data_IF_031039401591
#
_entry.id   IF_031039401591
#
_cell.length_a   1.000
_cell.length_b   1.000
_cell.length_c   1.000
_cell.angle_alpha   90.00
_cell.angle_beta   90.00
_cell.angle_gamma   90.00
#
_symmetry.space_group_name_H-M   'P 1'
#
loop_
_entity.id
_entity.type
_entity.pdbx_description
1 polymer ?
#
# COMPACT_ATOMS: atom_id res chain seq x y z
N UNK A 1 -14.39 16.46 0.16
CA UNK A 1 -13.06 15.86 1.56
C UNK A 1 -12.28 15.09 0.45
N UNK A 2 -11.11 14.71 0.69
CA UNK A 2 -10.01 14.26 -0.35
C UNK A 2 -10.24 12.70 0.04
N UNK A 3 -11.06 12.07 -0.98
CA UNK A 3 -10.70 10.13 -0.77
C UNK A 3 -9.83 9.84 -0.48
N UNK A 4 -8.73 9.69 0.72
CA UNK A 4 -7.61 9.13 1.15
C UNK A 4 -7.71 7.69 0.75
N UNK A 5 -7.22 7.27 -0.52
CA UNK A 5 -6.79 5.90 -0.51
C UNK A 5 -5.89 5.19 0.87
N UNK A 6 -6.86 4.48 1.29
CA UNK A 6 -5.91 3.61 2.64
C UNK A 6 -4.39 2.49 1.68
N UNK A 7 -3.73 2.29 1.82
CA UNK A 7 -2.60 1.31 1.81
C UNK A 7 -3.36 0.03 2.10
N UNK A 8 -2.72 -0.74 1.21
CA UNK A 8 -2.97 -2.36 1.59
C UNK A 8 -2.26 -2.87 2.60
N UNK A 9 -1.27 -2.06 2.88
CA UNK A 9 -0.57 -3.04 4.57
C UNK A 9 -2.04 -1.97 6.00
N UNK A 10 -2.38 -0.68 5.19
CA UNK A 10 -2.92 -0.14 6.97
C UNK A 10 -4.67 -0.48 6.68
N UNK A 11 -5.02 -1.30 5.10
CA UNK A 11 -6.05 -2.21 5.31
C UNK A 11 -5.96 -3.56 5.87
N UNK A 12 -4.86 -4.34 5.84
CA UNK A 12 -4.57 -5.41 6.25
C UNK A 12 -5.11 -5.06 8.07
N UNK A 13 -3.50 -4.51 7.64
CA UNK A 13 -3.57 -4.14 9.54
C UNK A 13 -4.92 -3.72 10.52
N UNK A 14 -5.91 -3.07 9.55
CA UNK A 14 -7.16 -2.89 10.08
C UNK A 14 -7.97 -4.06 10.16
N UNK A 15 -7.87 -4.66 9.68
CA UNK A 15 -8.80 -5.79 9.58
C UNK A 15 -8.31 -6.75 10.45
N UNK A 16 -6.55 -6.70 10.79
CA UNK A 16 -6.44 -7.89 12.02
C UNK A 16 -6.77 -7.05 13.49
N UNK A 17 -6.95 -6.18 13.40
CA UNK A 17 -6.88 -5.02 14.27
C UNK A 17 -9.09 -5.41 14.65
N UNK A 18 -9.98 -5.58 14.01
CA UNK A 18 -11.24 -5.80 14.38
C UNK A 18 -11.01 -7.51 14.45
N UNK A 19 -10.19 -8.48 14.09
CA UNK A 19 -10.08 -9.84 14.36
C UNK A 19 -9.52 -10.24 15.83
N UNK A 20 -8.48 -8.71 16.60
CA UNK A 20 -8.18 -8.73 17.97
C UNK A 20 -9.13 -8.76 19.01
N UNK A 21 -10.02 -7.71 18.73
CA UNK A 21 -10.94 -6.94 19.15
C UNK A 21 -11.78 -7.88 19.37
N UNK A 22 -12.50 -8.62 18.04
CA UNK A 22 -13.51 -9.74 18.14
C UNK A 22 -13.24 -11.06 19.23
N UNK A 23 -11.74 -11.47 19.13
CA UNK A 23 -11.08 -12.39 19.74
C UNK A 23 -10.93 -12.14 21.21
N UNK A 24 -11.28 -10.62 21.71
CA UNK A 24 -11.33 -10.06 22.92
C UNK A 24 -13.02 -10.25 23.56
N UNK A 25 -13.74 -10.57 22.60
CA UNK A 25 -15.37 -10.61 23.13
C UNK A 25 -15.79 -9.29 22.82
N UNK A 26 -15.49 -8.51 22.18
CA UNK A 26 -15.98 -7.18 21.58
C UNK A 26 -17.06 -7.55 20.24
N UNK A 27 -18.20 -7.34 20.31
CA UNK A 27 -19.23 -7.10 19.21
C UNK A 27 -18.08 -6.49 18.02
N UNK A 28 -18.37 -7.18 16.56
CA UNK A 28 -17.73 -7.24 15.88
C UNK A 28 -18.30 -5.85 15.18
N UNK A 29 -19.71 -5.44 15.22
CA UNK A 29 -20.07 -4.06 14.65
C UNK A 29 -19.24 -2.89 15.52
N UNK A 30 -18.78 -3.15 16.41
CA UNK A 30 -18.56 -2.25 17.54
C UNK A 30 -16.72 -2.19 17.20
N UNK A 31 -16.06 -3.47 16.82
CA UNK A 31 -14.44 -3.07 17.07
C UNK A 31 -14.62 -2.66 15.50
N UNK A 32 -15.72 -2.87 14.36
CA UNK A 32 -15.50 -2.03 13.00
C UNK A 32 -15.10 -0.49 13.08
N UNK A 33 -16.45 0.09 13.95
CA UNK A 33 -16.01 1.03 14.74
C UNK A 33 -14.97 1.98 15.41
N UNK A 34 -14.61 0.86 16.25
CA UNK A 34 -13.23 1.47 16.74
C UNK A 34 -11.88 1.32 16.15
N UNK A 35 -12.43 1.00 15.14
CA UNK A 35 -11.37 1.03 13.70
C UNK A 35 -11.64 1.96 12.58
N UNK A 36 -12.44 2.57 12.65
CA UNK A 36 -13.20 3.66 12.03
C UNK A 36 -12.90 3.76 11.08
N UNK A 37 -14.03 2.39 10.85
CA UNK A 37 -14.06 1.91 9.28
C UNK A 37 -15.69 1.47 8.94
N UNK A 38 -16.23 1.43 8.26
CA UNK A 38 -17.86 1.09 7.82
C UNK A 38 -17.61 0.17 7.58
N UNK A 39 -18.67 -1.03 8.26
CA UNK A 39 -19.23 -2.07 8.47
C UNK A 39 -18.90 -2.66 6.21
N UNK A 40 -19.51 -1.87 5.67
CA UNK A 40 -19.27 -2.00 3.94
C UNK A 40 -17.84 -2.20 3.98
N UNK A 41 -17.02 -0.75 4.20
CA UNK A 41 -15.46 -1.36 4.12
C UNK A 41 -15.13 -2.24 4.31
N UNK A 42 -14.98 -2.56 6.13
CA UNK A 42 -15.07 -3.94 6.26
C UNK A 42 -15.05 -4.97 5.37
N UNK A 43 -15.93 -5.72 5.14
CA UNK A 43 -16.50 -6.75 4.52
C UNK A 43 -16.25 -6.93 2.87
N UNK A 44 -16.19 -5.47 2.65
CA UNK A 44 -15.13 -5.29 1.21
C UNK A 44 -13.91 -5.93 1.47
N UNK A 45 -12.98 -5.22 1.85
CA UNK A 45 -11.50 -5.49 2.43
C UNK A 45 -11.47 -6.81 3.39
N UNK A 46 -12.43 -7.22 4.06
CA UNK A 46 -12.42 -8.50 4.18
C UNK A 46 -12.13 -9.85 3.04
N UNK A 47 -12.82 -9.96 1.66
CA UNK A 47 -13.18 -10.51 0.86
C UNK A 47 -11.84 -10.34 -0.17
N UNK A 48 -11.44 -8.89 -0.19
CA UNK A 48 -9.96 -8.43 -0.80
C UNK A 48 -8.86 -9.08 -0.45
N UNK A 49 -8.89 -9.00 0.84
CA UNK A 49 -7.17 -8.84 1.90
C UNK A 49 -7.77 -9.66 2.88
N UNK A 50 -8.53 -10.24 3.64
CA UNK A 50 -8.90 -11.25 4.71
C UNK A 50 -8.27 -12.71 4.58
N UNK A 51 -7.23 -13.14 3.34
CA UNK A 51 -6.76 -13.74 3.50
C UNK A 51 -5.27 -13.56 2.86
N UNK A 52 -4.88 -12.76 3.20
CA UNK A 52 -3.42 -11.86 3.07
C UNK A 52 -2.73 -11.99 4.25
N UNK A 53 -1.56 -12.98 4.45
CA UNK A 53 -0.82 -13.72 5.56
C UNK A 53 0.21 -12.64 5.81
N UNK A 54 0.48 -12.95 6.66
CA UNK A 54 2.07 -12.27 7.50
C UNK A 54 2.83 -12.11 6.38
N UNK A 55 3.43 -13.05 5.62
CA UNK A 55 4.31 -13.26 4.54
C UNK A 55 4.19 -12.49 3.62
N UNK A 56 2.67 -13.29 3.11
CA UNK A 56 2.60 -11.86 1.47
C UNK A 56 2.58 -10.59 1.79
N UNK A 57 2.47 -9.70 3.01
CA UNK A 57 2.70 -8.61 4.11
C UNK A 57 4.27 -7.93 3.54
N UNK A 58 4.75 -9.08 4.12
CA UNK A 58 6.32 -8.80 3.78
C UNK A 58 7.23 -8.61 2.73
N UNK A 59 6.57 -9.80 1.87
CA UNK A 59 7.10 -9.72 0.26
C UNK A 59 6.15 -8.37 -0.53
N UNK A 60 5.13 -7.83 -0.07
CA UNK A 60 4.45 -6.65 -0.53
C UNK A 60 5.67 -5.53 -0.04
N UNK A 61 5.47 -5.57 0.88
CA UNK A 61 6.52 -4.35 1.31
C UNK A 61 8.08 -4.27 1.18
N UNK A 62 8.49 -5.58 0.52
CA UNK A 62 9.87 -5.36 -0.36
C UNK A 62 9.44 -5.32 -1.58
N UNK A 63 8.63 -5.69 -2.28
CA UNK A 63 8.37 -4.99 -3.64
C UNK A 63 8.18 -3.91 -3.58
N UNK A 64 7.11 -3.32 -3.04
CA UNK A 64 7.23 -1.62 -3.00
C UNK A 64 8.65 -0.82 -2.68
N UNK A 65 9.48 -1.25 -2.11
CA UNK A 65 10.67 -0.46 -1.70
C UNK A 65 11.55 -1.04 -3.37
N UNK A 66 11.49 -2.20 -3.43
CA UNK A 66 12.35 -2.51 -4.82
C UNK A 66 11.85 -1.81 -5.91
N UNK A 67 10.43 -1.53 -6.44
CA UNK A 67 9.94 -0.42 -7.45
C UNK A 67 10.12 0.62 -7.13
N UNK A 68 10.27 1.07 -6.32
CA UNK A 68 10.84 2.59 -5.62
C UNK A 68 12.09 2.78 -5.77
N UNK A 69 13.06 1.65 -5.46
CA UNK A 69 14.45 2.21 -5.78
C UNK A 69 14.71 1.60 -7.37
N UNK A 70 13.69 1.07 -8.13
CA UNK A 70 14.52 0.60 -9.50
C UNK A 70 13.80 2.29 -10.27
N UNK A 71 12.80 2.75 -9.60
CA UNK A 71 11.52 4.11 -10.76
C UNK A 71 12.89 4.57 -10.65
N UNK A 72 13.72 5.36 -9.28
CA UNK A 72 14.71 6.26 -9.10
C UNK A 72 15.78 5.78 -10.08
N UNK A 73 16.43 5.14 -10.03
CA UNK A 73 17.25 4.41 -11.09
C UNK A 73 16.85 4.68 -12.34
N UNK A 74 15.72 4.29 -12.77
CA UNK A 74 15.53 4.69 -14.31
C UNK A 74 15.19 6.03 -14.43
N UNK A 75 14.45 7.02 -13.70
CA UNK A 75 14.51 8.21 -14.09
C UNK A 75 16.10 8.98 -14.09
N UNK A 76 16.94 8.39 -12.98
CA UNK A 76 18.23 9.02 -12.99
C UNK A 76 18.93 8.61 -14.53
N UNK A 77 18.92 7.28 -14.87
CA UNK A 77 19.47 7.05 -16.27
C UNK A 77 18.73 7.55 -17.19
N UNK A 78 17.27 7.70 -17.28
CA UNK A 78 16.78 8.56 -17.94
C UNK A 78 17.41 9.80 -18.15
N UNK A 79 17.60 10.88 -17.06
CA UNK A 79 18.07 11.79 -17.53
C UNK A 79 19.38 12.23 -17.76
N UNK A 80 20.28 11.23 -17.46
CA UNK A 80 21.77 11.08 -18.07
C UNK A 80 21.63 10.84 -19.63
N UNK A 81 20.83 9.57 -20.28
CA UNK A 81 20.63 10.10 -21.27
C UNK A 81 20.40 11.07 -22.08
N UNK A 82 19.34 11.74 -21.52
CA UNK A 82 18.84 13.04 -22.28
C UNK A 82 19.94 14.00 -22.15
N UNK A 83 20.62 14.27 -20.95
CA UNK A 83 21.80 15.12 -20.78
C UNK A 83 23.20 14.90 -22.29
N UNK A 84 23.50 13.86 -22.27
CA UNK A 84 24.36 13.28 -22.73
C UNK A 84 23.59 13.35 -24.33
N UNK A 85 22.40 13.17 -25.09
CA UNK A 85 21.80 13.31 -26.32
C UNK A 85 22.08 14.67 -26.78
N UNK A 86 21.37 15.87 -25.82
CA UNK A 86 21.44 17.06 -25.85
C UNK A 86 22.93 17.89 -26.34
N UNK A 87 24.22 16.83 -25.28
CA UNK A 87 25.50 17.30 -25.78
C UNK A 87 26.12 16.97 -26.88
N UNK A 88 25.87 15.73 -27.49
CA UNK A 88 26.03 15.22 -28.43
C UNK A 88 25.15 16.06 -29.77
N UNK A 89 24.31 16.31 -29.70
CA UNK A 89 23.55 17.28 -30.86
C UNK A 89 24.21 18.59 -31.07
N UNK A 90 24.77 18.89 -30.26
CA UNK A 90 25.61 20.57 -30.52
C UNK A 90 24.75 21.64 -30.87
N UNK A 91 25.06 22.57 -30.53
CA UNK A 91 24.74 23.83 -30.63
C UNK A 91 25.67 23.99 -32.11
N UNK A 92 24.52 23.96 -33.19
CA UNK A 92 25.14 24.33 -34.53
C UNK A 92 23.94 25.26 -35.23
#
# INVERSE_FOLDING_TARGET
>A
MANKRHKPEEIVQKLRQVDVLVGQGIARVDAIREVRITEQTYYRWRKQYGGMGTDQLKELKRLQKENERLRKAVSDLTLDKLILKEAARGNF
#
